data_IF_539819215952
#
_entry.id   IF_539819215952
#
_cell.length_a   1.000
_cell.length_b   1.000
_cell.length_c   1.000
_cell.angle_alpha   90.00
_cell.angle_beta   90.00
_cell.angle_gamma   90.00
#
_symmetry.space_group_name_H-M   'P 1'
#
loop_
_entity.id
_entity.type
_entity.pdbx_description
1 polymer ?
#
# COMPACT_ATOMS: atom_id res chain seq x y z
N UNK A 1 -1.23 -21.19 25.41
CA UNK A 1 -0.68 -19.65 26.07
C UNK A 1 -1.39 -20.25 27.36
N UNK A 2 0.12 -19.60 27.78
CA UNK A 2 -0.48 -19.71 29.70
C UNK A 2 -0.55 -18.34 30.01
N UNK A 3 -1.04 -18.29 31.46
CA UNK A 3 -1.33 -17.27 32.39
C UNK A 3 -0.35 -16.11 32.09
N UNK A 4 0.83 -17.01 31.97
CA UNK A 4 2.16 -15.54 32.11
C UNK A 4 2.41 -15.12 30.76
N UNK A 5 2.28 -16.05 29.81
CA UNK A 5 2.36 -15.09 28.32
C UNK A 5 0.94 -14.28 28.18
N UNK A 6 -0.07 -14.53 28.76
CA UNK A 6 -1.25 -13.97 28.20
C UNK A 6 -0.78 -12.54 29.42
N UNK A 7 -0.49 -12.30 30.38
CA UNK A 7 -0.32 -11.32 31.10
C UNK A 7 0.55 -10.24 30.72
N UNK A 8 2.01 -11.11 29.72
CA UNK A 8 2.78 -10.03 29.47
C UNK A 8 2.24 -9.34 27.82
N UNK A 9 1.87 -9.81 27.65
CA UNK A 9 1.18 -9.71 26.15
C UNK A 9 -0.36 -8.56 26.11
N UNK A 10 -1.12 -8.89 27.62
CA UNK A 10 -1.49 -7.80 27.80
C UNK A 10 -1.27 -6.73 28.37
N UNK A 11 -0.16 -6.56 29.31
CA UNK A 11 0.68 -5.61 29.21
C UNK A 11 1.60 -4.55 28.19
N UNK A 12 1.69 -5.48 27.22
CA UNK A 12 2.42 -5.05 25.78
C UNK A 12 1.21 -3.87 25.55
N UNK A 13 -0.21 -5.05 25.29
CA UNK A 13 -0.88 -3.74 24.37
C UNK A 13 -1.39 -2.51 25.15
N UNK A 14 -0.89 -2.76 26.58
CA UNK A 14 -1.59 -1.41 26.89
C UNK A 14 -0.55 -0.37 27.56
N UNK A 15 0.35 -0.90 26.68
CA UNK A 15 1.51 0.44 26.77
C UNK A 15 1.31 1.40 26.25
N UNK A 16 1.76 2.47 26.65
CA UNK A 16 1.60 4.02 26.20
C UNK A 16 2.44 4.57 24.99
N UNK A 17 3.67 3.04 25.20
CA UNK A 17 4.84 3.45 24.13
C UNK A 17 5.09 2.20 23.10
N UNK A 18 3.96 1.67 22.97
CA UNK A 18 3.37 0.53 22.54
C UNK A 18 3.84 0.53 20.66
N UNK A 19 3.64 1.92 20.14
CA UNK A 19 4.56 1.80 18.66
C UNK A 19 5.60 1.75 18.91
N UNK A 20 6.52 2.59 19.94
CA UNK A 20 7.90 2.75 20.04
C UNK A 20 8.57 1.16 20.10
N UNK A 21 7.78 0.85 20.97
CA UNK A 21 7.96 -0.78 21.73
C UNK A 21 8.31 -1.90 20.36
N UNK A 22 7.02 -1.71 19.19
CA UNK A 22 6.97 -2.61 18.79
C UNK A 22 8.23 -2.10 17.11
N UNK A 23 8.48 -1.04 17.27
CA UNK A 23 9.80 -0.70 16.26
C UNK A 23 10.88 -0.85 16.79
N UNK A 24 11.32 -0.94 18.12
CA UNK A 24 12.60 -1.47 19.01
C UNK A 24 12.60 -3.01 18.68
N UNK A 25 11.42 -3.62 18.53
CA UNK A 25 11.08 -5.02 18.81
C UNK A 25 11.72 -6.07 17.45
N UNK A 26 11.14 -4.95 16.36
CA UNK A 26 11.75 -5.35 14.97
C UNK A 26 13.73 -4.63 14.67
N UNK A 27 13.89 -4.21 15.59
CA UNK A 27 15.79 -4.06 16.08
C UNK A 27 16.09 -5.44 16.39
N UNK A 28 15.17 -5.92 17.49
CA UNK A 28 15.95 -7.23 18.26
C UNK A 28 16.12 -8.01 17.47
N UNK A 29 14.76 -8.07 16.49
CA UNK A 29 14.44 -9.39 15.33
C UNK A 29 15.76 -9.44 14.16
N UNK A 30 16.49 -8.02 14.21
CA UNK A 30 17.42 -7.73 13.63
C UNK A 30 16.87 -6.65 11.80
N UNK A 31 16.03 -6.35 12.29
CA UNK A 31 15.95 -5.23 11.19
C UNK A 31 15.81 -3.93 11.24
N UNK A 32 17.25 -3.33 11.05
CA UNK A 32 17.75 -1.35 11.51
C UNK A 32 17.57 -0.81 10.93
N UNK A 33 17.10 0.74 11.40
CA UNK A 33 16.51 1.79 10.13
C UNK A 33 14.91 1.66 9.81
N UNK A 34 14.35 2.27 8.75
CA UNK A 34 12.94 1.56 8.18
C UNK A 34 11.88 1.62 8.93
N UNK A 35 11.69 3.06 9.97
CA UNK A 35 10.99 3.04 11.21
C UNK A 35 9.13 3.39 10.51
N UNK A 36 9.04 4.29 9.66
CA UNK A 36 7.64 4.05 9.16
C UNK A 36 7.61 3.03 8.13
N UNK A 37 8.41 2.25 7.49
CA UNK A 37 7.85 0.85 6.59
C UNK A 37 7.68 -0.34 8.21
N UNK A 38 8.42 0.02 9.01
CA UNK A 38 7.86 -1.55 9.87
C UNK A 38 6.65 -0.89 10.45
N UNK A 39 6.76 -0.07 10.62
CA UNK A 39 5.40 0.36 11.33
C UNK A 39 4.00 0.27 10.24
N UNK A 40 4.04 1.04 9.08
CA UNK A 40 3.02 0.23 8.42
C UNK A 40 2.84 -1.24 8.11
N UNK A 41 4.06 -1.90 8.21
CA UNK A 41 4.14 -3.68 7.94
C UNK A 41 3.30 -3.79 8.86
N UNK A 42 3.54 -3.50 9.83
CA UNK A 42 2.96 -4.13 12.08
C UNK A 42 1.52 -3.79 11.10
N UNK A 43 1.23 -2.42 11.47
CA UNK A 43 -0.17 -2.05 11.22
C UNK A 43 -1.04 -3.26 9.88
N UNK A 44 -0.19 -3.14 8.42
CA UNK A 44 -1.02 -4.02 7.57
C UNK A 44 -1.14 -5.25 7.76
N UNK A 45 -0.36 -6.05 8.81
CA UNK A 45 -0.24 -7.38 9.07
C UNK A 45 -1.25 -7.39 10.17
N UNK A 46 -1.73 -6.36 10.64
CA UNK A 46 -2.76 -6.74 11.83
C UNK A 46 -3.65 -6.44 11.22
N UNK A 47 -4.24 -5.33 10.39
CA UNK A 47 -5.54 -4.80 9.85
C UNK A 47 -6.24 -6.49 9.02
N UNK A 48 -5.40 -7.55 8.80
CA UNK A 48 -6.35 -8.90 8.53
C UNK A 48 -7.56 -8.89 9.64
N UNK A 49 -7.41 -8.43 10.39
CA UNK A 49 -8.69 -8.47 11.37
C UNK A 49 -10.00 -7.51 11.40
N UNK A 50 -9.43 -6.67 10.45
CA UNK A 50 -10.67 -5.57 9.93
C UNK A 50 -11.21 -5.68 8.83
N UNK A 51 -12.06 -5.04 8.64
CA UNK A 51 -13.29 -5.44 7.56
C UNK A 51 -12.84 -4.93 6.19
N UNK A 52 -11.31 -4.11 5.81
CA UNK A 52 -11.01 -3.58 5.07
C UNK A 52 -9.05 -3.56 5.52
N UNK A 53 -8.89 -4.60 5.06
CA UNK A 53 -7.11 -4.56 5.63
C UNK A 53 -6.64 -3.88 4.73
N UNK A 54 -4.96 -3.64 5.08
CA UNK A 54 -4.57 -2.84 4.62
C UNK A 54 -3.15 -3.66 3.39
N UNK A 55 -3.09 -3.48 2.05
CA UNK A 55 -2.12 -4.19 1.27
C UNK A 55 -0.67 -3.71 1.01
N UNK A 56 0.40 -4.28 1.01
CA UNK A 56 1.59 -3.26 0.84
C UNK A 56 2.42 -3.85 -0.06
N UNK A 57 3.19 -3.54 -0.87
CA UNK A 57 3.64 -3.72 -2.15
C UNK A 57 5.31 -3.27 -1.40
N UNK A 58 6.24 -4.14 -1.71
CA UNK A 58 7.50 -3.67 -1.23
C UNK A 58 8.45 -3.61 -2.50
N UNK A 59 8.70 -2.51 -3.24
CA UNK A 59 9.10 -2.76 -4.53
C UNK A 59 10.91 -1.80 -3.88
N UNK A 60 11.99 -2.84 -4.15
CA UNK A 60 13.77 -2.12 -4.10
C UNK A 60 14.24 -3.10 -5.43
N UNK A 61 15.29 -2.94 -5.10
CA UNK A 61 16.47 -3.66 -6.14
C UNK A 61 16.87 -5.02 -4.97
N UNK A 62 17.50 -5.67 -5.93
CA UNK A 62 17.53 -7.05 -5.09
C UNK A 62 18.89 -7.00 -4.18
N UNK A 63 18.72 -7.47 -3.30
CA UNK A 63 19.46 -7.45 -2.10
C UNK A 63 19.34 -6.50 -1.00
N UNK A 64 18.16 -5.39 -1.14
CA UNK A 64 18.15 -4.70 -0.35
C UNK A 64 17.30 -4.40 0.73
N UNK A 65 17.47 -5.84 1.14
CA UNK A 65 16.35 -6.53 2.34
C UNK A 65 15.01 -5.98 2.15
N UNK A 66 14.47 -6.47 0.71
CA UNK A 66 12.61 -6.13 0.89
C UNK A 66 12.22 -7.93 1.48
N UNK A 67 13.16 -9.13 1.23
CA UNK A 67 12.30 -9.55 1.90
C UNK A 67 12.78 -9.93 3.39
N UNK A 68 13.64 -9.18 4.09
CA UNK A 68 14.07 -9.00 5.55
C UNK A 68 12.92 -8.82 6.06
N UNK A 69 12.53 -7.47 5.69
CA UNK A 69 11.65 -6.55 5.93
C UNK A 69 9.83 -7.27 6.35
N UNK A 70 10.15 -7.87 4.88
CA UNK A 70 8.47 -9.07 4.95
C UNK A 70 8.30 -9.96 6.14
N UNK A 71 9.46 -10.68 6.24
CA UNK A 71 10.04 -11.62 6.77
C UNK A 71 10.06 -11.73 8.07
N UNK A 72 10.37 -11.00 8.83
CA UNK A 72 10.47 -10.65 10.20
C UNK A 72 8.60 -9.77 10.73
N UNK A 73 7.98 -9.26 9.50
CA UNK A 73 6.56 -8.80 10.20
C UNK A 73 5.92 -9.85 10.02
N UNK A 74 6.19 -10.50 9.40
CA UNK A 74 5.38 -12.37 9.16
C UNK A 74 5.62 -13.25 10.24
N UNK A 75 6.84 -12.94 10.87
CA UNK A 75 7.21 -13.01 12.07
C UNK A 75 6.80 -13.06 13.56
N UNK A 76 6.10 -11.49 13.39
CA UNK A 76 5.31 -11.44 14.26
C UNK A 76 3.65 -11.97 14.25
N UNK A 77 3.35 -11.86 13.23
CA UNK A 77 1.97 -13.03 13.08
C UNK A 77 1.82 -14.23 13.79
N UNK A 78 1.11 -14.91 14.12
CA UNK A 78 0.41 -15.80 14.45
C UNK A 78 0.36 -17.00 12.91
N UNK A 79 1.40 -17.80 13.11
CA UNK A 79 1.72 -18.78 12.25
C UNK A 79 0.49 -19.22 11.21
N UNK A 80 -0.53 -19.63 12.12
CA UNK A 80 -1.79 -20.13 11.59
C UNK A 80 -2.72 -19.01 10.50
N UNK A 81 -2.25 -17.98 10.98
CA UNK A 81 -2.93 -16.56 10.24
C UNK A 81 -2.12 -15.95 9.08
N UNK A 82 -1.14 -16.83 8.28
CA UNK A 82 0.03 -16.81 7.21
C UNK A 82 0.16 -17.22 6.51
N UNK A 83 -0.30 -17.06 5.07
CA UNK A 83 0.01 -17.79 3.90
C UNK A 83 1.08 -17.44 3.41
N UNK A 84 1.79 -17.98 3.01
CA UNK A 84 3.13 -17.85 2.55
C UNK A 84 3.59 -18.45 1.20
N UNK A 85 3.32 -17.77 -0.26
CA UNK A 85 3.98 -18.33 -1.30
C UNK A 85 5.04 -17.74 -1.87
N UNK A 86 5.60 -18.83 -2.03
CA UNK A 86 6.83 -18.17 -3.72
C UNK A 86 6.23 -18.18 -4.72
N UNK A 87 5.59 -18.89 -4.93
CA UNK A 87 4.83 -18.57 -6.89
C UNK A 87 3.81 -18.95 -6.59
N UNK A 88 3.18 -18.53 -7.30
CA UNK A 88 1.43 -18.15 -8.01
C UNK A 88 0.96 -18.81 -9.38
N UNK A 89 0.43 -20.16 -9.91
CA UNK A 89 -0.15 -20.02 -10.52
C UNK A 89 -1.06 -18.95 -10.97
N UNK A 90 -1.58 -18.48 -12.28
CA UNK A 90 -2.95 -17.54 -12.52
C UNK A 90 -3.72 -17.86 -11.68
N UNK A 91 -4.74 -19.35 -11.53
CA UNK A 91 -5.36 -19.52 -10.93
C UNK A 91 -5.78 -20.41 -9.44
N UNK A 92 -4.17 -20.52 -9.03
CA UNK A 92 -4.18 -21.31 -7.85
C UNK A 92 -5.02 -20.66 -6.62
N UNK A 93 -5.06 -18.92 -6.46
CA UNK A 93 -5.83 -18.85 -5.14
C UNK A 93 -7.58 -19.27 -5.49
N UNK A 94 -7.55 -19.50 -6.41
CA UNK A 94 -9.16 -19.64 -6.97
C UNK A 94 -9.65 -20.67 -6.10
N UNK A 95 -8.90 -22.18 -6.22
CA UNK A 95 -9.40 -23.11 -5.99
C UNK A 95 -8.82 -23.34 -4.55
N UNK A 96 -8.11 -22.31 -3.59
CA UNK A 96 -7.95 -22.94 -2.10
C UNK A 96 -9.05 -22.82 -1.40
N UNK A 97 -8.88 -23.77 -0.13
CA UNK A 97 -10.28 -23.81 0.90
C UNK A 97 -10.83 -22.86 1.11
N UNK A 98 -12.43 -22.41 0.89
CA UNK A 98 -13.07 -20.92 1.29
C UNK A 98 -12.88 -20.51 2.07
N UNK A 99 -12.40 -20.80 3.42
CA UNK A 99 -11.81 -19.83 4.31
C UNK A 99 -10.27 -20.19 4.71
N UNK A 100 -9.85 -20.41 3.85
CA UNK A 100 -8.00 -20.64 3.94
C UNK A 100 -7.37 -19.32 4.33
N UNK A 101 -8.10 -17.90 3.19
CA UNK A 101 -7.35 -16.47 3.56
C UNK A 101 -7.77 -15.45 4.42
N UNK A 102 -9.21 -16.28 5.12
CA UNK A 102 -10.58 -15.17 5.89
C UNK A 102 -9.22 -15.32 6.99
N UNK A 103 -9.03 -13.21 7.51
CA UNK A 103 -8.53 -12.44 8.40
C UNK A 103 -7.33 -13.61 8.54
N UNK A 104 -6.19 -13.54 7.33
CA UNK A 104 -5.02 -14.31 7.24
C UNK A 104 -4.53 -13.30 6.77
N UNK A 105 -2.61 -13.20 6.68
CA UNK A 105 -2.01 -12.69 6.00
C UNK A 105 -1.18 -13.06 4.77
N UNK A 106 -1.41 -12.69 3.21
CA UNK A 106 -0.80 -13.45 2.42
C UNK A 106 0.36 -13.11 2.19
N UNK A 107 1.48 -13.73 2.02
CA UNK A 107 2.60 -13.06 1.80
C UNK A 107 3.02 -13.93 0.48
N UNK A 108 3.00 -13.25 -0.75
CA UNK A 108 3.98 -13.51 -2.17
C UNK A 108 5.25 -13.12 -2.06
N UNK A 109 6.16 -13.77 -2.35
CA UNK A 109 7.92 -13.43 -2.80
C UNK A 109 8.20 -13.42 -4.21
N UNK A 110 8.73 -12.03 -4.61
CA UNK A 110 9.13 -12.28 -6.14
C UNK A 110 7.91 -12.49 -6.61
N UNK A 111 6.90 -11.48 -7.70
CA UNK A 111 5.75 -11.43 -8.60
C UNK A 111 6.45 -11.39 -9.45
N UNK A 112 6.75 -12.94 -9.95
CA UNK A 112 7.30 -13.22 -11.28
C UNK A 112 5.91 -14.20 -11.53
N UNK A 113 4.44 -13.98 -11.02
CA UNK A 113 3.46 -14.27 -11.44
C UNK A 113 2.73 -13.68 -12.77
N UNK A 114 2.34 -13.94 -13.83
CA UNK A 114 1.67 -13.37 -14.93
C UNK A 114 0.08 -12.76 -14.18
N UNK A 115 0.04 -12.01 -15.26
CA UNK A 115 -1.30 -10.91 -15.31
C UNK A 115 -1.74 -11.63 -14.66
N UNK A 116 -2.71 -12.95 -14.56
CA UNK A 116 -3.63 -13.80 -14.28
C UNK A 116 -3.76 -13.76 -12.43
N UNK A 117 -2.22 -14.12 -12.37
CA UNK A 117 -2.38 -14.13 -11.15
C UNK A 117 -2.29 -12.38 -9.94
N UNK A 118 -2.22 -11.74 -10.87
CA UNK A 118 -2.41 -10.06 -10.19
C UNK A 118 -3.92 -9.55 -10.09
N UNK A 119 -4.55 -10.35 -11.11
CA UNK A 119 -6.26 -10.38 -11.23
C UNK A 119 -6.77 -10.73 -9.52
N UNK A 120 -5.94 -12.04 -9.26
CA UNK A 120 -6.90 -12.61 -8.49
C UNK A 120 -6.72 -11.80 -7.16
N UNK A 121 -5.29 -10.92 -7.23
CA UNK A 121 -4.96 -10.67 -5.95
C UNK A 121 -5.57 -9.32 -5.65
N UNK A 122 -5.59 -8.38 -7.19
CA UNK A 122 -6.65 -7.30 -7.35
C UNK A 122 -8.34 -7.74 -7.06
N UNK A 123 -8.84 -8.67 -7.01
CA UNK A 123 -10.02 -8.71 -6.85
C UNK A 123 -10.31 -9.55 -5.53
N UNK A 124 -9.04 -10.17 -4.89
CA UNK A 124 -9.44 -10.37 -3.17
C UNK A 124 -9.30 -8.74 -2.42
N UNK A 125 -8.67 -8.04 -2.78
CA UNK A 125 -8.12 -6.74 -2.13
C UNK A 125 -9.45 -5.72 -2.21
N UNK A 126 -9.95 -6.18 -3.36
CA UNK A 126 -11.34 -4.87 -3.74
C UNK A 126 -12.47 -5.22 -3.46
N UNK A 127 -12.90 -6.26 -3.83
CA UNK A 127 -13.82 -7.52 -3.14
C UNK A 127 -13.98 -7.80 -1.65
N UNK A 128 -13.54 -8.69 -1.01
CA UNK A 128 -12.88 -9.41 -0.15
C UNK A 128 -13.65 -10.64 -0.39
N UNK A 129 -13.44 -11.29 -1.30
CA UNK A 129 -13.56 -12.83 -2.07
C UNK A 129 -13.31 -12.79 -3.38
N UNK A 130 -12.89 -14.18 -3.81
CA UNK A 130 -12.99 -14.53 -5.27
C UNK A 130 -13.92 -15.62 -5.14
N UNK A 131 -14.30 -15.67 -6.36
CA UNK A 131 -15.52 -16.50 -6.93
C UNK A 131 -15.63 -16.88 -8.73
N UNK A 132 -14.86 -18.34 -8.76
CA UNK A 132 -14.84 -18.64 -10.12
C UNK A 132 -15.92 -19.74 -10.20
N UNK A 133 -16.58 -19.64 -11.69
CA UNK A 133 -17.31 -20.96 -11.73
C UNK A 133 -16.71 -21.77 -12.90
N UNK A 134 -16.26 -23.23 -13.06
CA UNK A 134 -15.38 -23.94 -13.24
C UNK A 134 -16.30 -24.91 -13.49
N UNK A 135 -16.17 -25.51 -14.92
CA UNK A 135 -17.02 -26.96 -15.20
C UNK A 135 -15.84 -28.23 -14.94
N UNK A 136 -16.77 -29.05 -14.18
CA UNK A 136 -16.30 -30.57 -13.37
C UNK A 136 -17.16 -31.60 -14.43
N UNK A 137 -16.40 -32.22 -14.39
CA UNK A 137 -17.07 -33.72 -15.53
C UNK A 137 -17.36 -34.92 -14.21
N UNK A 138 -18.14 -34.99 -14.07
CA UNK A 138 -18.92 -35.78 -13.06
C UNK A 138 -18.39 -37.06 -12.95
N UNK A 139 -17.71 -38.21 -12.49
CA UNK A 139 -17.06 -39.21 -12.70
C UNK A 139 -18.08 -40.51 -12.52
N UNK A 140 -19.54 -40.38 -12.25
CA UNK A 140 -20.12 -41.17 -11.87
C UNK A 140 -21.34 -40.90 -12.94
N UNK A 141 -21.69 -39.50 -13.91
CA UNK A 141 -22.68 -39.30 -14.75
C UNK A 141 -22.03 -38.99 -16.17
N UNK A 142 -20.51 -38.88 -16.29
CA UNK A 142 -20.43 -38.67 -17.14
C UNK A 142 -20.47 -37.22 -18.27
N UNK A 143 -21.56 -36.30 -17.45
CA UNK A 143 -21.98 -35.05 -17.76
C UNK A 143 -21.03 -33.71 -16.45
N UNK A 144 -21.12 -32.80 -17.83
CA UNK A 144 -20.37 -31.82 -17.69
C UNK A 144 -21.12 -30.71 -16.09
N UNK A 145 -21.06 -30.80 -15.05
CA UNK A 145 -21.59 -30.11 -14.12
C UNK A 145 -20.54 -28.53 -13.94
N UNK A 146 -21.33 -27.89 -13.35
CA UNK A 146 -20.46 -26.49 -13.54
C UNK A 146 -20.61 -26.54 -11.83
N UNK A 147 -19.25 -26.14 -10.94
CA UNK A 147 -18.59 -26.04 -9.97
C UNK A 147 -18.47 -24.57 -9.03
N UNK A 148 -18.87 -23.88 -8.35
CA UNK A 148 -17.89 -22.74 -8.25
C UNK A 148 -17.39 -22.89 -6.99
N UNK A 149 -16.23 -22.03 -6.83
CA UNK A 149 -15.53 -21.92 -5.72
C UNK A 149 -15.13 -20.74 -5.30
N UNK A 150 -15.50 -20.72 -4.16
CA UNK A 150 -15.44 -19.47 -3.60
C UNK A 150 -14.42 -19.46 -2.48
N UNK A 151 -13.43 -18.67 -2.48
CA UNK A 151 -12.41 -18.10 -1.50
C UNK A 151 -12.77 -16.96 -0.70
N UNK A 152 -13.10 -16.42 0.58
CA UNK A 152 -13.31 -15.92 1.78
C UNK A 152 -11.85 -15.09 1.86
N UNK A 153 -11.80 -13.51 2.03
CA UNK A 153 -11.35 -12.65 2.87
C UNK A 153 -11.49 -12.40 3.99
N UNK A 154 -12.07 -11.01 4.71
CA UNK A 154 -10.66 -10.48 4.33
C UNK A 154 -9.25 -10.88 4.57
N UNK A 155 -8.27 -10.22 3.86
CA UNK A 155 -7.02 -10.60 3.61
C UNK A 155 -6.11 -9.24 3.29
N UNK A 156 -4.87 -9.00 4.37
CA UNK A 156 -3.84 -8.71 4.11
C UNK A 156 -2.82 -9.16 2.93
N UNK A 157 -2.19 -8.38 2.07
CA UNK A 157 -1.59 -8.86 0.89
C UNK A 157 -0.11 -8.07 1.12
N UNK A 158 0.87 -8.94 1.00
CA UNK A 158 2.41 -8.63 1.13
C UNK A 158 2.71 -9.02 -0.09
N UNK A 159 3.33 -8.02 -1.20
CA UNK A 159 4.23 -8.26 -2.44
C UNK A 159 5.43 -8.16 -2.15
N UNK A 160 6.03 -8.68 -2.49
CA UNK A 160 7.83 -7.84 -2.86
C UNK A 160 7.68 -7.99 -3.98
N UNK A 161 8.78 -7.30 -5.09
CA UNK A 161 8.75 -7.31 -6.46
C UNK A 161 10.60 -6.41 -6.89
N UNK A 162 10.88 -6.69 -7.47
CA UNK A 162 12.19 -5.86 -8.11
C UNK A 162 11.75 -4.85 -9.53
N UNK A 163 10.40 -5.10 -9.91
CA UNK A 163 9.62 -4.81 -11.17
C UNK A 163 9.22 -3.31 -10.91
N UNK A 164 9.80 -1.97 -11.13
CA UNK A 164 9.04 -0.23 -11.39
C UNK A 164 7.84 0.08 -11.38
N UNK A 165 8.28 -1.21 -12.67
CA UNK A 165 6.36 -1.09 -13.44
C UNK A 165 5.49 -1.98 -12.96
N UNK A 166 4.70 -1.02 -12.58
CA UNK A 166 3.46 -1.59 -12.04
C UNK A 166 2.74 -1.14 -12.07
N UNK A 167 1.53 -1.56 -12.60
CA UNK A 167 0.25 -1.01 -13.40
C UNK A 167 -0.55 -0.28 -12.17
N UNK A 168 -1.39 0.66 -13.07
CA UNK A 168 -1.99 1.65 -12.13
C UNK A 168 -3.14 1.21 -11.52
N UNK A 169 -3.56 -0.07 -11.83
CA UNK A 169 -4.42 -0.77 -10.90
C UNK A 169 -4.29 -1.41 -10.21
N UNK A 170 -3.07 -2.26 -9.87
CA UNK A 170 -2.55 -2.86 -8.88
C UNK A 170 -1.64 -1.57 -7.80
N UNK A 171 -1.23 -0.32 -8.62
CA UNK A 171 -0.40 0.56 -7.53
C UNK A 171 -1.33 1.48 -6.65
N UNK A 172 -2.70 1.27 -7.31
CA UNK A 172 -4.14 1.91 -6.98
C UNK A 172 -4.64 1.29 -5.29
N UNK A 173 -4.11 0.17 -5.05
CA UNK A 173 -4.63 -1.05 -4.36
C UNK A 173 -3.88 -1.30 -2.83
N UNK A 174 -2.47 -1.03 -3.62
CA UNK A 174 -1.31 -1.40 -2.71
C UNK A 174 -0.49 0.30 -1.60
N UNK A 175 -0.17 0.21 -0.79
CA UNK A 175 1.02 0.73 -0.18
C UNK A 175 2.15 0.44 -0.66
N UNK A 176 2.68 1.05 -2.13
CA UNK A 176 4.18 0.91 -2.58
C UNK A 176 5.47 1.03 -1.94
N UNK A 177 5.84 0.68 -1.19
CA UNK A 177 7.03 1.31 0.13
C UNK A 177 8.22 0.81 -0.80
N UNK A 178 9.39 1.76 -1.03
CA UNK A 178 11.28 1.18 -0.57
C UNK A 178 11.47 1.23 0.57
N UNK A 179 12.40 0.25 -0.03
CA UNK A 179 13.06 0.32 1.52
C UNK A 179 14.58 1.38 0.97
N UNK A 180 15.22 1.74 2.38
CA UNK A 180 16.34 2.84 2.05
C UNK A 180 17.49 1.79 1.91
N UNK A 181 18.28 2.20 0.80
CA UNK A 181 19.21 1.87 0.14
C UNK A 181 20.38 2.79 -0.12
N UNK A 182 20.56 3.61 1.13
CA UNK A 182 21.58 4.46 1.08
C UNK A 182 22.63 3.75 1.59
N UNK A 183 23.51 4.58 1.95
CA UNK A 183 25.35 4.04 1.96
C UNK A 183 25.21 3.88 3.82
N UNK A 184 24.45 4.87 4.42
CA UNK A 184 24.57 4.99 5.35
C UNK A 184 23.39 4.20 6.11
N UNK A 185 22.57 3.90 5.55
CA UNK A 185 21.79 2.40 6.29
C UNK A 185 22.53 1.37 6.02
N UNK A 186 23.10 1.23 4.55
CA UNK A 186 23.89 -0.59 4.35
C UNK A 186 25.18 -0.36 5.58
N UNK A 187 25.91 0.55 5.56
CA UNK A 187 26.60 0.72 7.03
C UNK A 187 26.31 0.31 8.27
N UNK A 188 25.11 0.57 8.76
CA UNK A 188 24.39 0.17 9.65
C UNK A 188 23.63 -1.68 9.67
N UNK A 189 23.37 -2.08 8.52
CA UNK A 189 23.12 -3.21 8.22
C UNK A 189 24.19 -4.10 8.13
N UNK A 190 25.79 -3.54 7.66
CA UNK A 190 26.73 -4.50 7.61
C UNK A 190 27.47 -4.61 9.08
N UNK A 191 27.22 -3.35 9.94
CA UNK A 191 27.59 -3.22 11.22
C UNK A 191 27.17 -4.55 12.35
N UNK A 192 25.85 -4.43 11.93
CA UNK A 192 24.76 -5.31 12.87
C UNK A 192 25.21 -6.66 12.47
N UNK A 193 25.49 -6.88 11.42
CA UNK A 193 25.56 -8.30 10.77
C UNK A 193 27.23 -8.98 11.20
N UNK A 194 28.13 -7.88 11.29
CA UNK A 194 29.26 -8.37 12.03
C UNK A 194 29.17 -8.54 13.33
N UNK A 195 28.62 -7.92 14.01
CA UNK A 195 28.23 -8.06 15.56
C UNK A 195 27.61 -9.24 16.05
N UNK A 196 26.45 -9.87 15.04
CA UNK A 196 25.98 -11.10 15.28
C UNK A 196 26.89 -12.26 15.16
N UNK A 197 27.83 -12.10 14.40
CA UNK A 197 29.21 -13.06 14.01
C UNK A 197 30.04 -12.94 15.23
N UNK A 198 30.07 -12.07 15.90
CA UNK A 198 31.62 -11.94 16.61
C UNK A 198 31.04 -11.82 18.59
N UNK A 199 30.36 -12.06 18.67
CA UNK A 199 29.91 -12.34 20.35
C UNK A 199 29.44 -13.56 20.79
N UNK A 200 28.96 -14.13 22.03
CA UNK A 200 28.58 -14.93 22.40
C UNK A 200 26.76 -14.73 22.08
N UNK A 201 26.35 -14.18 21.03
CA UNK A 201 25.22 -13.24 20.98
C UNK A 201 24.73 -14.44 20.12
N UNK A 202 24.93 -15.51 19.78
CA UNK A 202 24.55 -16.58 19.24
C UNK A 202 23.99 -17.04 19.85
N UNK A 203 23.71 -16.69 21.60
CA UNK A 203 22.40 -17.61 22.84
C UNK A 203 21.31 -16.15 22.39
N UNK A 204 21.10 -15.39 21.80
CA UNK A 204 19.89 -14.15 21.72
C UNK A 204 19.09 -15.03 20.42
N UNK A 205 19.38 -15.99 20.01
CA UNK A 205 17.92 -16.42 19.07
C UNK A 205 17.07 -16.58 20.20
N UNK A 206 17.56 -17.06 21.35
CA UNK A 206 15.89 -17.03 22.58
C UNK A 206 15.04 -15.92 22.53
N UNK A 207 16.25 -15.07 22.71
CA UNK A 207 15.54 -13.64 22.93
C UNK A 207 14.52 -12.96 21.84
N UNK A 208 15.17 -13.52 20.35
CA UNK A 208 14.26 -13.09 18.98
C UNK A 208 12.83 -14.17 18.93
N UNK A 209 12.89 -15.17 19.64
CA UNK A 209 11.88 -16.41 19.88
C UNK A 209 10.94 -16.09 20.70
N UNK A 210 11.52 -15.04 22.17
CA UNK A 210 10.47 -14.65 22.97
C UNK A 210 9.61 -13.39 22.86
N UNK A 211 10.74 -12.41 21.51
CA UNK A 211 9.72 -11.37 21.25
C UNK A 211 8.41 -11.63 19.81
N UNK A 212 9.32 -12.89 19.19
CA UNK A 212 7.86 -13.60 18.55
C UNK A 212 6.52 -14.00 19.09
N UNK A 213 6.94 -14.72 19.81
CA UNK A 213 5.67 -15.45 20.96
C UNK A 213 5.46 -14.06 21.17
N UNK A 214 5.91 -12.71 22.28
CA UNK A 214 5.02 -11.70 22.47
C UNK A 214 4.01 -11.31 21.57
N UNK A 215 4.46 -10.52 20.27
CA UNK A 215 3.77 -10.53 19.27
C UNK A 215 2.40 -11.20 18.52
N UNK A 216 2.77 -12.30 18.93
CA UNK A 216 1.89 -13.46 18.29
C UNK A 216 0.85 -13.67 19.43
N UNK A 217 1.27 -14.19 20.33
CA UNK A 217 0.01 -13.56 21.92
C UNK A 217 -0.76 -12.15 21.78
N UNK A 218 -0.15 -11.51 21.18
CA UNK A 218 -0.75 -10.03 21.72
C UNK A 218 -1.68 -10.21 20.87
N UNK A 219 -1.15 -10.45 19.63
CA UNK A 219 -2.18 -10.09 18.18
C UNK A 219 -3.60 -11.73 18.29
N UNK A 220 -3.35 -12.92 19.17
CA UNK A 220 -4.80 -13.76 19.69
C UNK A 220 -5.16 -13.00 20.32
N UNK A 221 -4.86 -11.74 21.28
CA UNK A 221 -5.43 -10.94 22.68
C UNK A 221 -6.42 -9.85 21.78
N UNK A 222 -6.33 -9.32 20.85
CA UNK A 222 -6.76 -8.71 19.59
C UNK A 222 -8.17 -9.05 19.36
N UNK A 223 -9.83 -8.48 20.09
CA UNK A 223 -10.68 -8.74 19.57
C UNK A 223 -11.45 -7.82 18.66
N UNK A 224 -12.17 -8.67 17.56
CA UNK A 224 -12.80 -8.05 16.92
C UNK A 224 -13.02 -6.67 17.08
N UNK A 225 -13.29 -6.01 17.14
CA UNK A 225 -13.91 -4.90 17.36
C UNK A 225 -14.07 -3.53 16.27
N UNK A 226 -15.27 -2.98 16.20
CA UNK A 226 -15.33 -1.89 14.78
C UNK A 226 -14.63 -0.50 15.53
N UNK A 227 -14.11 -0.17 14.34
CA UNK A 227 -13.56 1.04 14.49
C UNK A 227 -14.31 2.55 13.98
N UNK A 228 -14.60 2.91 14.88
CA UNK A 228 -15.63 4.59 14.27
C UNK A 228 -14.26 5.46 13.91
N UNK A 229 -14.23 6.22 13.20
CA UNK A 229 -13.74 7.29 12.55
C UNK A 229 -14.63 8.26 13.09
N UNK A 230 -14.63 9.46 14.09
CA UNK A 230 -15.98 10.86 14.02
C UNK A 230 -14.82 11.98 13.67
N UNK A 231 -13.76 12.08 12.64
CA UNK A 231 -12.98 12.70 12.24
C UNK A 231 -13.08 12.37 11.06
N UNK A 232 -14.04 11.48 9.83
CA UNK A 232 -13.30 10.81 8.48
C UNK A 232 -14.42 12.20 7.75
N UNK A 233 -15.23 13.13 8.02
CA UNK A 233 -15.91 13.83 7.64
C UNK A 233 -15.29 15.17 7.19
N UNK A 234 -14.18 15.16 8.10
CA UNK A 234 -13.04 16.71 7.88
C UNK A 234 -11.36 15.94 7.67
N UNK A 235 -11.26 14.65 7.30
CA UNK A 235 -10.37 14.65 6.62
C UNK A 235 -10.30 14.34 5.38
N UNK A 236 -10.87 15.52 4.38
CA UNK A 236 -10.97 15.57 3.00
C UNK A 236 -9.75 15.48 1.80
N UNK A 237 -9.41 14.59 1.43
CA UNK A 237 -8.52 14.92 0.31
C UNK A 237 -8.65 15.73 -0.88
N UNK A 238 -7.47 16.50 -1.48
CA UNK A 238 -7.88 17.60 -2.66
C UNK A 238 -8.88 16.41 -3.76
N UNK A 239 -9.89 17.30 -3.96
CA UNK A 239 -11.10 17.01 -5.02
C UNK A 239 -10.46 17.16 -6.54
N UNK A 240 -9.16 17.40 -7.28
CA UNK A 240 -8.63 18.03 -7.91
C UNK A 240 -7.83 17.03 -8.42
N UNK A 241 -7.77 15.41 -8.11
CA UNK A 241 -7.56 14.30 -8.54
C UNK A 241 -8.25 13.37 -8.56
N UNK A 242 -8.55 12.31 -9.95
CA UNK A 242 -9.32 11.06 -9.49
C UNK A 242 -8.35 10.09 -8.56
N UNK A 243 -7.07 10.16 -8.51
CA UNK A 243 -6.61 9.78 -7.29
C UNK A 243 -7.37 9.42 -6.06
N UNK A 244 -7.11 10.43 -5.86
CA UNK A 244 -7.59 10.85 -4.39
C UNK A 244 -9.10 9.75 -3.98
N UNK A 245 -10.06 9.08 -4.98
CA UNK A 245 -11.12 8.51 -4.68
C UNK A 245 -10.02 7.02 -4.39
N UNK A 246 -9.18 6.53 -4.53
CA UNK A 246 -8.61 5.60 -3.98
C UNK A 246 -7.73 5.60 -3.22
N UNK A 247 -7.34 6.86 -2.73
CA UNK A 247 -6.10 7.22 -1.62
C UNK A 247 -6.97 7.36 -0.17
N UNK A 248 -7.98 8.10 -0.32
CA UNK A 248 -9.17 8.29 0.65
C UNK A 248 -9.08 7.21 1.63
N UNK A 249 -9.86 5.88 0.88
CA UNK A 249 -9.76 4.99 1.62
C UNK A 249 -8.90 4.15 2.30
N UNK A 250 -7.65 4.33 1.72
CA UNK A 250 -6.58 3.56 2.26
C UNK A 250 -6.33 4.20 3.32
N UNK A 251 -6.42 5.59 3.43
CA UNK A 251 -5.75 6.41 4.26
C UNK A 251 -6.50 6.35 5.60
N UNK A 252 -7.83 6.05 5.41
CA UNK A 252 -9.13 5.96 6.81
C UNK A 252 -8.69 4.66 7.15
N UNK A 253 -8.53 3.71 6.62
CA UNK A 253 -8.04 1.77 6.90
C UNK A 253 -6.73 2.00 7.60
N UNK A 254 -5.66 3.04 7.02
CA UNK A 254 -4.88 3.08 7.84
C UNK A 254 -4.81 3.88 9.40
N UNK A 255 -6.02 4.63 9.35
CA UNK A 255 -5.89 5.20 10.51
C UNK A 255 -6.92 4.13 11.37
N UNK A 256 -7.53 3.65 11.17
CA UNK A 256 -8.59 2.57 12.05
C UNK A 256 -7.45 1.39 11.98
N UNK A 257 -6.30 0.90 11.10
CA UNK A 257 -5.29 0.04 11.61
C UNK A 257 -4.67 0.06 13.02
N UNK A 258 -4.32 1.32 13.44
CA UNK A 258 -3.99 2.10 13.72
C UNK A 258 -4.51 2.31 15.43
N UNK A 259 -5.86 2.57 15.37
CA UNK A 259 -6.67 2.67 16.49
C UNK A 259 -6.99 1.02 17.01
N UNK A 260 -7.52 0.33 15.89
CA UNK A 260 -7.35 -1.06 16.25
C UNK A 260 -6.61 -1.89 16.99
N UNK A 261 -5.01 -1.32 16.59
CA UNK A 261 -4.16 -2.23 17.03
C UNK A 261 -3.66 -1.77 18.42
N UNK A 262 -4.20 -0.47 19.13
CA UNK A 262 -4.43 -0.04 20.54
C UNK A 262 -5.23 -0.39 21.06
N UNK A 263 -6.20 -0.85 20.31
CA UNK A 263 -7.83 -1.14 21.41
C UNK A 263 -8.05 -1.63 22.45
N UNK A 264 -6.80 -2.60 23.10
CA UNK A 264 -6.59 -2.65 24.78
C UNK A 264 -6.14 -1.33 25.93
N UNK A 265 -5.93 -0.20 25.35
CA UNK A 265 -5.93 1.30 25.74
C UNK A 265 -7.00 1.82 25.32
N UNK A 266 -8.28 1.23 24.75
CA UNK A 266 -9.38 2.21 24.35
C UNK A 266 -10.54 2.36 25.68
N UNK A 267 -11.17 2.85 25.64
CA UNK A 267 -12.94 2.61 26.06
C UNK A 267 -13.48 2.11 25.21
N UNK A 268 -13.91 1.26 25.49
CA UNK A 268 -14.97 -0.01 24.46
C UNK A 268 -16.19 0.63 24.27
N UNK A 269 -16.96 1.03 23.76
CA UNK A 269 -18.64 1.03 23.80
C UNK A 269 -19.62 0.53 22.77
N UNK A 270 -20.41 0.32 23.36
CA UNK A 270 -21.50 -0.57 22.79
C UNK A 270 -22.51 0.27 22.21
N UNK A 271 -22.85 -0.26 20.57
CA UNK A 271 -24.31 0.50 20.19
C UNK A 271 -25.14 -0.42 19.72
N UNK A 272 -26.68 -0.38 20.07
CA UNK A 272 -27.58 -1.59 19.42
C UNK A 272 -27.80 -1.22 17.73
N UNK A 273 -27.23 -1.88 17.02
CA UNK A 273 -27.66 -2.13 15.38
C UNK A 273 -28.77 -2.74 15.63
N UNK A 274 -30.16 -2.30 14.69
CA UNK A 274 -31.04 -3.40 14.06
C UNK A 274 -30.84 -4.49 15.34
N UNK A 275 -31.24 -4.65 16.43
CA UNK A 275 -31.13 -5.09 18.02
C UNK A 275 -30.55 -5.99 17.93
N UNK A 276 -28.84 -5.84 17.62
CA UNK A 276 -27.35 -6.70 17.72
C UNK A 276 -26.77 -5.50 18.59
N UNK A 277 -26.15 -5.80 19.46
CA UNK A 277 -25.13 -4.95 20.20
C UNK A 277 -23.84 -5.45 19.41
N UNK A 278 -22.96 -4.09 19.06
CA UNK A 278 -22.40 -3.35 18.44
C UNK A 278 -21.20 -3.08 19.47
N UNK A 279 -19.88 -4.08 19.95
CA UNK A 279 -18.75 -3.37 20.59
C UNK A 279 -17.97 -2.25 19.15
N UNK A 280 -17.62 -0.99 19.53
CA UNK A 280 -16.77 -0.36 18.87
C UNK A 280 -16.16 0.92 19.74
N UNK A 281 -14.75 1.15 18.88
CA UNK A 281 -13.60 2.18 19.45
C UNK A 281 -13.90 3.21 18.64
N UNK A 282 -13.35 4.51 19.08
CA UNK A 282 -13.65 5.72 18.47
C UNK A 282 -11.82 5.94 18.15
N UNK A 283 -11.55 6.60 17.43
CA UNK A 283 -10.02 6.63 16.72
C UNK A 283 -10.05 8.02 17.75
N UNK A 284 -8.71 8.18 18.15
CA UNK A 284 -8.41 9.53 18.70
C UNK A 284 -7.33 10.37 17.75
N UNK A 285 -7.20 11.65 17.87
CA UNK A 285 -6.54 12.56 17.39
C UNK A 285 -4.89 11.80 16.96
N UNK A 286 -4.73 11.14 17.96
CA UNK A 286 -3.02 10.88 18.50
C UNK A 286 -3.09 9.40 17.47
N UNK A 287 -4.31 8.87 16.98
CA UNK A 287 -4.23 7.76 15.75
C UNK A 287 -3.61 8.64 14.29
N UNK A 288 -4.90 9.71 13.97
CA UNK A 288 -4.34 10.38 12.83
C UNK A 288 -3.20 11.04 13.11
N UNK A 289 -2.21 11.47 14.04
CA UNK A 289 -0.58 11.77 13.93
C UNK A 289 -0.29 10.66 13.76
N UNK A 290 -0.28 9.35 14.41
CA UNK A 290 0.68 8.13 13.69
C UNK A 290 0.11 7.76 12.16
N UNK A 291 -0.57 8.32 11.94
CA UNK A 291 -1.08 7.77 10.44
C UNK A 291 -0.56 8.57 9.53
N UNK A 292 -1.00 10.01 10.07
CA UNK A 292 0.18 10.87 9.47
C UNK A 292 1.58 10.29 8.70
N UNK A 293 2.53 10.04 10.06
CA UNK A 293 3.74 9.98 10.02
C UNK A 293 3.85 8.88 9.30
N UNK A 294 3.29 7.73 9.98
CA UNK A 294 3.46 6.45 8.54
C UNK A 294 3.02 6.81 7.12
N UNK A 295 2.09 7.73 6.93
CA UNK A 295 1.61 8.06 6.03
C UNK A 295 3.05 8.70 4.89
N UNK A 296 3.43 9.88 5.88
CA UNK A 296 4.21 11.05 5.92
C UNK A 296 5.94 9.72 5.36
N UNK A 297 5.74 8.79 5.69
CA UNK A 297 7.27 8.03 5.96
C UNK A 297 7.25 7.15 4.54
N UNK A 298 6.12 6.48 4.72
CA UNK A 298 5.55 5.18 2.97
C UNK A 298 5.33 5.71 1.97
N UNK A 299 4.34 7.05 1.78
CA UNK A 299 3.74 7.65 1.14
C UNK A 299 4.35 8.72 0.32
N UNK A 300 5.54 9.46 1.06
CA UNK A 300 6.29 10.53 1.01
C UNK A 300 7.64 10.20 -0.34
N UNK A 301 7.49 9.11 -0.30
CA UNK A 301 8.41 8.74 -2.15
C UNK A 301 7.33 9.02 -3.47
N UNK A 302 6.06 8.56 -3.05
CA UNK A 302 4.80 8.45 -4.06
C UNK A 302 4.65 10.31 -4.41
N UNK A 303 5.12 10.68 -4.06
CA UNK A 303 5.15 12.79 -4.99
C UNK A 303 4.93 13.04 -6.37
N UNK A 304 6.36 12.30 -6.28
CA UNK A 304 5.86 12.53 -7.92
C UNK A 304 6.08 10.97 -8.39
N UNK A 305 5.89 10.75 -9.70
CA UNK A 305 5.68 9.47 -10.34
C UNK A 305 7.32 8.66 -10.29
N UNK A 306 8.25 8.93 -9.56
CA UNK A 306 9.12 8.30 -9.31
C UNK A 306 9.34 6.80 -7.99
N UNK A 307 9.58 5.65 -8.37
CA UNK A 307 10.12 4.44 -7.70
C UNK A 307 10.97 5.26 -6.39
N UNK A 308 11.23 4.82 -5.70
CA UNK A 308 11.93 4.91 -4.27
C UNK A 308 13.94 4.66 -4.74
N UNK A 309 13.77 3.46 -5.33
CA UNK A 309 15.53 3.60 -6.19
C UNK A 309 15.40 4.70 -7.20
N UNK A 310 14.99 5.14 -8.48
CA UNK A 310 14.65 6.45 -8.98
C UNK A 310 14.97 7.65 -8.14
N UNK A 311 14.29 8.14 -6.92
CA UNK A 311 14.75 8.90 -6.05
C UNK A 311 15.93 9.05 -5.63
N UNK A 312 16.12 7.51 -5.17
CA UNK A 312 17.80 7.33 -4.40
C UNK A 312 18.66 8.15 -5.79
N UNK A 313 18.37 7.16 -7.26
CA UNK A 313 19.52 7.51 -7.69
C UNK A 313 19.60 9.05 -7.94
N UNK A 314 18.28 9.76 -8.10
CA UNK A 314 17.92 11.34 -8.64
C UNK A 314 18.80 11.59 -7.37
N UNK A 315 18.66 11.80 -6.05
CA UNK A 315 19.58 12.32 -5.02
C UNK A 315 21.08 11.73 -4.66
N UNK A 316 21.47 10.71 -5.52
CA UNK A 316 22.98 10.54 -6.22
C UNK A 316 23.41 11.36 -7.03
N UNK A 317 22.49 11.77 -8.32
CA UNK A 317 23.29 12.74 -8.96
C UNK A 317 23.01 14.14 -8.53
N UNK A 318 21.91 14.23 -7.63
CA UNK A 318 22.42 15.69 -7.10
C UNK A 318 23.64 15.89 -6.17
N UNK A 319 24.19 14.57 -5.47
CA UNK A 319 25.13 14.41 -4.82
C UNK A 319 26.17 14.92 -5.82
N UNK A 320 26.85 14.05 -6.81
CA UNK A 320 27.74 13.84 -7.98
C UNK A 320 27.58 15.47 -8.66
N UNK A 321 26.40 15.86 -8.95
CA UNK A 321 26.83 17.51 -9.17
C UNK A 321 27.11 18.10 -8.49
N UNK A 322 26.76 18.22 -7.37
CA UNK A 322 27.30 19.60 -6.16
C UNK A 322 28.85 19.36 -6.01
N UNK A 323 29.46 18.01 -6.14
CA UNK A 323 31.03 17.68 -6.18
C UNK A 323 31.42 18.47 -7.02
N UNK A 324 30.81 17.97 -8.28
CA UNK A 324 31.31 18.67 -9.31
C UNK A 324 31.34 20.18 -9.44
N UNK A 325 30.60 21.72 -8.71
CA UNK A 325 30.05 21.92 -8.78
C UNK A 325 31.26 23.10 -7.68
N UNK A 326 31.69 22.59 -6.93
CA UNK A 326 32.35 22.66 -5.56
C UNK A 326 33.94 22.53 -5.73
N UNK A 327 34.18 21.31 -7.07
CA UNK A 327 35.47 21.23 -7.45
C UNK A 327 35.78 22.27 -8.80
N UNK A 328 34.73 23.03 -9.26
CA UNK A 328 34.65 23.98 -10.41
C UNK A 328 34.28 25.26 -9.89
N UNK A 329 34.33 25.63 -8.69
CA UNK A 329 34.14 27.14 -7.71
C UNK A 329 32.25 27.89 -8.41
N UNK A 330 31.86 26.99 -8.70
CA UNK A 330 31.00 27.51 -9.13
C UNK A 330 29.55 27.18 -8.16
N UNK A 331 28.36 28.25 -8.38
CA UNK A 331 27.12 28.05 -7.79
C UNK A 331 26.45 27.82 -7.87
N UNK A 332 25.19 26.86 -7.57
CA UNK A 332 23.91 26.01 -7.04
C UNK A 332 23.33 26.07 -8.53
N UNK A 333 23.03 27.32 -9.07
CA UNK A 333 22.25 28.00 -10.18
C UNK A 333 23.13 27.06 -11.20
N UNK A 334 24.33 26.83 -11.86
CA UNK A 334 24.95 26.49 -12.35
C UNK A 334 24.61 24.73 -12.96
N UNK A 335 23.52 24.22 -11.89
CA UNK A 335 23.57 22.69 -12.02
C UNK A 335 23.38 22.54 -12.94
N UNK A 336 22.86 23.01 -14.50
CA UNK A 336 22.53 22.36 -15.57
C UNK A 336 23.46 22.47 -16.51
N UNK A 337 24.50 23.16 -16.22
CA UNK A 337 25.82 23.07 -17.01
C UNK A 337 26.44 21.63 -16.55
N UNK A 338 26.45 21.21 -15.40
CA UNK A 338 26.90 19.83 -15.18
C UNK A 338 26.37 18.45 -15.84
N UNK A 339 27.43 17.77 -16.67
CA UNK A 339 27.39 16.75 -17.64
C UNK A 339 28.28 15.47 -17.40
N UNK A 340 27.51 14.67 -16.94
CA UNK A 340 27.67 13.14 -16.51
C UNK A 340 27.17 12.40 -17.97
N UNK A 341 27.69 10.86 -17.64
CA UNK A 341 27.87 9.69 -18.04
C UNK A 341 27.43 8.66 -17.23
N UNK A 342 26.53 7.83 -17.92
CA UNK A 342 26.60 6.48 -17.34
C UNK A 342 27.67 5.72 -16.43
N UNK A 343 28.83 5.72 -17.26
CA UNK A 343 30.07 5.38 -16.44
C UNK A 343 30.31 6.17 -15.21
N UNK A 344 30.08 7.79 -15.08
CA UNK A 344 30.12 8.27 -13.75
C UNK A 344 29.18 8.01 -13.24
N UNK A 345 28.19 7.85 -13.12
CA UNK A 345 27.25 7.54 -12.46
C UNK A 345 27.31 6.00 -11.75
N UNK A 346 28.01 5.33 -12.24
CA UNK A 346 28.14 3.83 -11.79
C UNK A 346 29.56 3.89 -11.04
N UNK A 347 30.29 4.83 -11.19
CA UNK A 347 31.78 4.81 -10.82
C UNK A 347 31.81 5.61 -9.62
N UNK A 348 30.88 6.90 -9.27
CA UNK A 348 30.40 7.63 -8.04
C UNK A 348 29.45 6.85 -7.27
N UNK A 349 28.57 5.99 -7.87
CA UNK A 349 27.21 5.43 -6.53
C UNK A 349 27.77 4.09 -6.05
N UNK A 350 29.20 3.31 -7.05
CA UNK A 350 29.12 2.35 -6.70
C UNK A 350 27.73 0.94 -7.15
N UNK A 351 27.05 1.13 -7.94
CA UNK A 351 25.55 1.06 -8.51
C UNK A 351 25.70 -0.12 -9.90
N UNK A 352 25.06 -1.19 -10.00
CA UNK A 352 25.60 -2.14 -10.94
C UNK A 352 25.16 -1.76 -12.31
N UNK A 353 25.52 -2.09 -13.25
CA UNK A 353 25.03 -1.33 -14.89
C UNK A 353 23.54 -1.82 -14.69
N UNK A 354 22.89 -2.53 -14.45
CA UNK A 354 21.25 -3.14 -14.32
C UNK A 354 20.76 -2.18 -13.98
N UNK A 355 21.20 -1.66 -12.18
CA UNK A 355 20.16 -0.71 -11.38
C UNK A 355 20.21 0.43 -12.10
N UNK A 356 21.45 1.18 -12.86
CA UNK A 356 21.32 2.67 -13.12
C UNK A 356 21.21 2.55 -14.59
N UNK A 357 20.84 1.64 -15.13
CA UNK A 357 19.99 1.52 -16.48
C UNK A 357 18.76 1.70 -16.40
N UNK A 358 18.12 0.88 -15.74
CA UNK A 358 16.76 0.50 -14.88
C UNK A 358 15.61 2.23 -14.55
N UNK A 359 16.80 2.80 -13.45
CA UNK A 359 16.68 3.84 -12.84
C UNK A 359 16.93 4.87 -13.69
N UNK A 360 17.53 4.78 -14.70
CA UNK A 360 18.01 5.93 -15.33
C UNK A 360 17.04 6.36 -16.75
N UNK A 361 16.48 5.60 -16.78
CA UNK A 361 15.34 5.96 -18.27
C UNK A 361 14.37 5.94 -17.85
N UNK A 362 13.68 5.69 -16.26
CA UNK A 362 12.64 6.27 -15.52
C UNK A 362 12.78 7.95 -15.19
N UNK A 363 13.93 8.11 -14.89
CA UNK A 363 14.53 9.51 -14.77
C UNK A 363 14.35 10.24 -16.14
N UNK A 364 14.76 9.72 -17.20
CA UNK A 364 14.63 10.21 -18.67
C UNK A 364 13.18 10.54 -19.27
N UNK A 365 12.42 9.76 -18.93
CA UNK A 365 11.20 9.31 -19.04
C UNK A 365 10.19 10.85 -18.77
N UNK A 366 10.70 10.76 -17.26
CA UNK A 366 9.33 11.67 -16.18
C UNK A 366 10.55 13.06 -16.31
N UNK A 367 11.75 13.34 -17.38
CA UNK A 367 12.64 14.59 -17.42
C UNK A 367 13.16 14.74 -16.34
N UNK A 368 12.91 14.20 -15.41
CA UNK A 368 14.39 15.01 -14.20
C UNK A 368 15.43 14.80 -14.89
N UNK A 369 15.98 13.96 -15.80
CA UNK A 369 17.39 13.70 -16.55
C UNK A 369 17.03 13.98 -18.12
N UNK A 370 18.15 14.87 -18.81
CA UNK A 370 18.25 15.25 -19.84
C UNK A 370 19.11 14.71 -20.41
N UNK A 371 19.06 13.92 -21.96
CA UNK A 371 20.29 14.06 -23.01
C UNK A 371 20.70 14.68 -22.94
N UNK A 372 22.04 14.85 -23.06
CA UNK A 372 22.95 16.20 -23.53
C UNK A 372 23.61 15.48 -24.88
N UNK A 373 24.01 15.97 -25.88
CA UNK A 373 24.12 15.98 -27.45
C UNK A 373 24.77 14.55 -27.41
N UNK A 374 24.28 13.84 -28.31
CA UNK A 374 24.67 12.81 -29.27
C UNK A 374 26.01 13.64 -30.04
N UNK A 375 27.54 12.89 -29.52
CA UNK A 375 28.15 13.20 -30.66
C UNK A 375 28.51 11.86 -31.40
N UNK A 376 29.40 11.74 -32.90
CA UNK A 376 28.59 10.87 -33.74
C UNK A 376 29.05 9.36 -33.13
N UNK A 377 29.96 9.56 -32.60
CA UNK A 377 30.71 8.54 -31.78
C UNK A 377 30.68 8.19 -30.30
N UNK A 378 30.46 8.55 -29.47
CA UNK A 378 30.85 8.80 -28.03
C UNK A 378 29.72 8.15 -27.14
N UNK A 379 29.59 7.80 -25.95
CA UNK A 379 28.65 7.07 -24.63
C UNK A 379 27.81 8.63 -24.53
N UNK A 380 26.63 8.24 -24.65
CA UNK A 380 25.67 9.27 -23.96
C UNK A 380 25.93 10.01 -22.63
N UNK A 381 25.63 11.53 -22.73
CA UNK A 381 25.68 12.69 -21.71
C UNK A 381 24.41 12.95 -21.32
N UNK A 382 24.54 13.10 -19.96
CA UNK A 382 23.61 13.67 -19.11
C UNK A 382 23.27 14.58 -18.24
N UNK A 383 22.10 15.56 -17.96
CA UNK A 383 22.04 16.63 -17.19
C UNK A 383 20.91 16.21 -16.24
N UNK A 384 20.95 17.19 -15.36
CA UNK A 384 19.93 17.12 -14.66
C UNK A 384 18.76 18.82 -15.15
N UNK A 385 17.13 17.89 -15.28
CA UNK A 385 16.32 18.95 -15.44
C UNK A 385 16.42 20.11 -14.56
N UNK A 386 16.08 19.93 -13.46
CA UNK A 386 15.46 20.84 -12.18
C UNK A 386 16.73 20.70 -11.54
N UNK A 387 16.52 22.31 -10.54
CA UNK A 387 17.59 22.40 -9.36
C UNK A 387 17.64 21.05 -8.34
N UNK A 388 18.69 20.08 -7.92
CA UNK A 388 18.28 19.21 -7.13
C UNK A 388 18.58 20.05 -5.73
N UNK A 389 18.08 21.72 -5.47
CA UNK A 389 18.60 22.14 -4.00
C UNK A 389 17.16 22.79 -3.80
N UNK A 390 16.08 22.05 -3.02
CA UNK A 390 15.04 22.74 -2.97
C UNK A 390 13.97 21.95 -2.10
N UNK A 391 13.20 22.13 -0.75
CA UNK A 391 12.59 21.04 -0.34
C UNK A 391 10.89 21.54 -0.29
N UNK A 392 10.35 20.54 -0.96
CA UNK A 392 8.65 20.30 -0.66
C UNK A 392 8.66 19.89 0.48
N UNK A 393 7.85 20.17 1.71
CA UNK A 393 7.39 19.39 2.57
C UNK A 393 6.57 18.06 2.14
N UNK A 394 6.99 16.63 2.37
CA UNK A 394 6.21 15.78 2.18
C UNK A 394 4.56 15.51 2.37
N UNK A 395 4.46 16.41 3.20
CA UNK A 395 2.68 16.41 4.01
C UNK A 395 2.34 17.12 2.96
N UNK A 396 2.39 18.55 3.07
CA UNK A 396 1.69 19.60 1.90
C UNK A 396 1.57 19.05 0.50
N UNK A 397 2.42 18.21 -0.01
CA UNK A 397 2.40 17.28 -1.27
C UNK A 397 1.24 16.26 -1.59
N UNK A 398 1.01 15.27 0.30
CA UNK A 398 0.34 14.21 -0.11
C UNK A 398 -1.26 14.81 0.57
N UNK A 399 -1.35 16.63 0.92
CA UNK A 399 -2.47 16.75 1.19
C UNK A 399 -2.96 16.16 2.29
N UNK A 400 -2.38 15.81 2.81
CA UNK A 400 -2.69 15.21 4.39
C UNK A 400 -3.15 16.34 5.11
N UNK A 401 -3.90 16.44 5.85
CA UNK A 401 -4.85 17.23 7.49
C UNK A 401 -3.52 17.48 8.57
N UNK A 402 -2.51 18.26 8.67
CA UNK A 402 -2.21 18.51 10.33
C UNK A 402 -3.29 18.10 11.34
N UNK A 403 -3.07 17.78 12.65
CA UNK A 403 -3.71 17.35 13.39
C UNK A 403 -4.19 18.75 14.30
N UNK A 404 -3.28 19.63 14.19
CA UNK A 404 -3.32 21.01 15.17
C UNK A 404 -4.30 21.62 14.40
N UNK A 405 -4.57 21.78 13.08
CA UNK A 405 -6.40 21.95 11.82
C UNK A 405 -7.27 21.50 12.59
N UNK A 406 -7.27 20.50 12.56
CA UNK A 406 -8.55 19.72 13.09
C UNK A 406 -8.64 19.69 14.12
N UNK A 407 -7.66 20.16 15.15
CA UNK A 407 -7.95 20.24 16.78
C UNK A 407 -8.51 21.90 16.61
N UNK A 408 -8.26 22.83 15.76
CA UNK A 408 -9.02 24.16 15.87
C UNK A 408 -10.08 24.40 14.93
N UNK A 409 -10.41 22.91 14.19
CA UNK A 409 -11.70 23.25 13.53
C UNK A 409 -12.66 22.60 14.34
N UNK A 410 -12.60 21.43 15.38
CA UNK A 410 -13.37 20.88 16.56
C UNK A 410 -13.70 21.84 17.63
N UNK A 411 -12.45 22.80 18.26
CA UNK A 411 -12.38 24.02 19.20
C UNK A 411 -13.56 24.90 18.52
N UNK A 412 -13.24 25.63 17.02
CA UNK A 412 -14.33 26.60 16.42
C UNK A 412 -15.98 25.64 16.35
N UNK A 413 -15.95 24.84 16.13
CA UNK A 413 -17.65 23.22 16.04
C UNK A 413 -18.06 23.78 17.36
N UNK A 414 -17.76 23.71 18.19
CA UNK A 414 -18.66 23.86 19.72
C UNK A 414 -19.42 24.97 19.83
N UNK A 415 -19.31 26.28 18.84
CA UNK A 415 -20.24 27.38 18.82
C UNK A 415 -21.23 27.06 17.88
N UNK A 416 -22.29 26.12 18.17
CA UNK A 416 -23.54 25.90 17.78
C UNK A 416 -23.67 25.54 16.53
N UNK A 417 -25.39 24.69 16.57
CA UNK A 417 -25.84 24.36 17.18
C UNK A 417 -26.01 22.42 17.08
N UNK A 418 -26.83 22.52 18.22
CA UNK A 418 -27.29 21.26 19.21
C UNK A 418 -27.09 19.89 18.31
N UNK A 419 -26.23 18.28 19.04
CA UNK A 419 -26.75 17.02 18.83
C UNK A 419 -27.57 16.60 19.03
N UNK A 420 -28.51 16.92 17.62
CA UNK A 420 -29.91 16.25 17.24
C UNK A 420 -29.26 15.21 17.73
N UNK A 421 -29.77 14.01 18.59
CA UNK A 421 -29.45 11.74 18.33
C UNK A 421 -29.49 12.45 16.91
N UNK A 422 -28.69 11.88 16.00
CA UNK A 422 -28.91 11.08 14.48
C UNK A 422 -29.80 9.89 15.18
N UNK A 423 -30.63 9.61 14.38
CA UNK A 423 -31.79 8.50 14.26
C UNK A 423 -31.45 8.01 13.04
N UNK A 424 -30.38 7.18 13.27
CA UNK A 424 -30.08 6.71 11.43
C UNK A 424 -31.54 6.15 11.08
N UNK A 425 -32.37 6.87 10.24
CA UNK A 425 -33.00 5.99 9.15
C UNK A 425 -32.96 5.15 8.05
N UNK A 426 -32.59 3.97 8.27
CA UNK A 426 -32.52 3.14 6.86
C UNK A 426 -34.09 3.27 6.16
N UNK A 427 -33.63 3.78 4.81
CA UNK A 427 -34.29 3.68 4.00
C UNK A 427 -34.37 2.28 3.03
N UNK A 428 -35.18 1.16 3.55
CA UNK A 428 -35.43 0.04 2.44
C UNK A 428 -35.75 0.27 1.42
N UNK A 429 -34.75 -0.03 0.31
CA UNK A 429 -34.72 -0.31 -0.62
C UNK A 429 -34.23 -1.80 -1.34
N UNK A 430 -35.97 -2.43 -1.26
CA UNK A 430 -35.75 -3.89 -2.01
C UNK A 430 -37.54 -3.40 -2.76
N UNK A 431 -37.53 -4.03 -3.79
CA UNK A 431 -38.73 -3.90 -4.83
C UNK A 431 -38.65 -2.92 -5.49
N UNK A 432 -38.68 -2.96 -6.73
CA UNK A 432 -39.13 -4.12 -8.06
C UNK A 432 -39.98 -3.25 -8.89
N UNK A 433 -39.82 -3.61 -10.19
CA UNK A 433 -40.82 -3.24 -10.94
C UNK A 433 -40.01 -3.13 -12.10
N UNK A 434 -40.13 -4.05 -13.01
CA UNK A 434 -41.23 -4.75 -14.33
C UNK A 434 -41.86 -3.74 -14.62
N UNK A 435 -41.40 -2.83 -15.93
CA UNK A 435 -42.29 -3.16 -16.88
C UNK A 435 -42.12 -3.11 -17.96
N UNK A 436 -41.91 -3.33 -19.13
CA UNK A 436 -41.85 -3.32 -20.73
C UNK A 436 -43.69 -2.71 -21.03
N UNK A 437 -43.32 -2.03 -21.77
CA UNK A 437 -45.06 -0.89 -22.79
C UNK A 437 -44.06 -0.11 -24.11
N UNK A 438 -43.99 -0.60 -25.24
CA UNK A 438 -44.91 -0.59 -26.03
C UNK A 438 -46.35 0.69 -26.05
N UNK A 439 -47.04 1.39 -26.87
CA UNK A 439 -47.49 1.48 -27.76
C UNK A 439 -48.27 3.30 -27.38
N UNK A 440 -48.29 3.75 -28.56
CA UNK A 440 -49.10 5.26 -29.08
C UNK A 440 -49.71 6.35 -28.68
N UNK A 441 -49.36 7.07 -29.56
CA UNK A 441 -50.01 8.39 -29.72
C UNK A 441 -50.08 9.38 -28.54
N UNK A 442 -50.58 10.43 -29.39
CA UNK A 442 -50.71 11.43 -30.43
C UNK A 442 -49.95 12.45 -30.62
N UNK A 443 -49.85 13.63 -31.72
CA UNK A 443 -50.64 15.05 -31.90
C UNK A 443 -49.22 16.23 -32.04
N UNK A 444 -49.01 16.34 -33.28
CA UNK A 444 -48.57 17.18 -33.92
C UNK A 444 -47.88 18.23 -33.84
N UNK A 445 -47.61 18.62 -35.43
CA UNK A 445 -46.73 19.98 -35.33
C UNK A 445 -44.94 20.31 -35.92
N UNK A 446 -45.01 20.36 -36.86
CA UNK A 446 -44.20 21.68 -38.05
C UNK A 446 -42.63 21.65 -38.28
N UNK A 447 -42.74 21.21 -39.60
CA UNK A 447 -41.83 22.00 -40.82
C UNK A 447 -40.27 20.81 -41.10
N UNK A 448 -40.63 20.12 -42.14
CA UNK A 448 -39.89 20.67 -43.49
C UNK A 448 -38.20 21.12 -43.53
N UNK A 449 -37.31 20.55 -44.09
CA UNK A 449 -37.13 20.69 -45.53
C UNK A 449 -35.90 19.83 -45.46
N UNK A 450 -35.64 19.09 -47.12
CA UNK A 450 -34.65 18.63 -47.97
C UNK A 450 -33.00 17.89 -47.18
N UNK A 451 -32.44 16.62 -48.01
CA UNK A 451 -33.21 16.45 -49.01
C UNK A 451 -31.44 15.30 -49.97
N UNK A 452 -31.48 15.26 -50.54
CA UNK A 452 -30.58 13.66 -51.38
C UNK A 452 -29.93 13.02 -50.41
N UNK A 453 -29.41 11.90 -51.03
CA UNK A 453 -29.38 10.51 -52.44
C UNK A 453 -28.81 9.78 -52.24
N UNK A 454 -29.31 8.51 -52.60
CA UNK A 454 -29.41 8.00 -54.28
C UNK A 454 -28.21 6.53 -53.80
N UNK A 455 -28.85 5.60 -55.02
CA UNK A 455 -28.63 4.43 -55.50
C UNK A 455 -28.61 2.87 -54.71
N UNK A 456 -29.43 2.32 -54.98
CA UNK A 456 -30.06 1.31 -55.87
C UNK A 456 -29.15 -0.29 -55.77
N UNK A 457 -29.91 -1.15 -55.99
CA UNK A 457 -29.77 -2.22 -56.20
C UNK A 457 -28.37 -3.91 -55.39
N UNK A 458 -29.58 -4.25 -54.96
CA UNK A 458 -29.51 -5.57 -55.48
C UNK A 458 -28.38 -6.56 -55.62
N UNK A 459 -28.11 -7.71 -55.46
CA UNK A 459 -28.25 -9.25 -55.89
C UNK A 459 -28.05 -10.09 -54.75
N UNK A 460 -28.84 -11.20 -54.66
CA UNK A 460 -28.54 -12.14 -53.86
C UNK A 460 -27.68 -13.79 -54.20
N UNK A 461 -27.41 -14.96 -53.51
CA UNK A 461 -26.73 -15.47 -53.28
C UNK A 461 -25.81 -16.70 -54.03
N UNK A 462 -24.77 -17.15 -53.59
CA UNK A 462 -24.65 -18.72 -53.78
C UNK A 462 -23.51 -19.34 -53.23
N UNK A 463 -23.94 -20.18 -52.43
CA UNK A 463 -23.00 -21.68 -51.92
C UNK A 463 -22.37 -21.04 -50.34
#
# INVERSE_FOLDING_TARGET
MSAEERAAAEAFGRSPDLLERICEDYGRCGLIGEEGNRLLCYLAAVSRRLEHPLSVLILSSSGAGKSALQNVTLGFCPPEDVVRLTSLTGRALFYQDPTSLRHRVLALAETAGGEDAAYAIRSLISEGELVVSTTVRDRSSSRLTTVENRVEGPTAVFCTTTNPEIDPETRSRFFVIGVDESEEQTARVLARQRRRESAPDALREEDVAAVRRLHQTFQRLLRPVRVVNPFAPRLTYGAGRLQSRREQPRYLALINAVAFLRQMSRTARTVCIDGADVDYIEVELDDIAVANQVAAAALGHSIDELSGPARNLLAVLGKLVMERLVQAGLGEDAYGAVIFTRREIREFSGWSHYRVHTHLNELLELQYVLVDIRGPAGPHRYRLAASPFGEMAPMQSLGLKPVERLREEMASAEGGPEVGSVRVRLGSVIDGANHSSEGANDGADGHSVDSEGGGRCAKTPMS
#
